data_IF_982528740456
#
_entry.id   IF_982528740456
#
_cell.length_a   1.000
_cell.length_b   1.000
_cell.length_c   1.000
_cell.angle_alpha   90.00
_cell.angle_beta   90.00
_cell.angle_gamma   90.00
#
_symmetry.space_group_name_H-M   'P 1'
#
loop_
_entity.id
_entity.type
_entity.pdbx_description
1 polymer ?
#
# COMPACT_ATOMS: atom_id res chain seq x y z
N UNK A 1 39.49 -27.28 60.84
CA UNK A 1 39.45 -26.40 59.70
C UNK A 1 37.96 -26.56 59.35
N UNK A 2 37.58 -25.30 59.48
CA UNK A 2 37.59 -24.09 58.94
C UNK A 2 36.77 -23.87 57.67
N UNK A 3 35.93 -23.28 57.60
CA UNK A 3 34.51 -22.11 58.27
C UNK A 3 34.01 -21.29 57.68
N UNK A 4 32.68 -21.49 58.63
CA UNK A 4 31.27 -20.73 58.48
C UNK A 4 31.79 -19.26 57.91
N UNK A 5 30.67 -18.77 57.12
CA UNK A 5 30.09 -17.54 57.93
C UNK A 5 28.07 -17.47 57.56
N UNK A 6 27.65 -17.16 58.78
CA UNK A 6 26.44 -16.07 59.02
C UNK A 6 25.04 -16.27 58.45
N UNK A 7 24.51 -15.90 59.31
CA UNK A 7 22.77 -15.92 59.27
C UNK A 7 23.03 -14.38 58.78
N UNK A 8 21.99 -13.87 58.25
CA UNK A 8 20.41 -12.61 58.74
C UNK A 8 19.42 -13.08 57.73
N UNK A 9 18.18 -13.19 59.05
CA UNK A 9 17.15 -13.10 58.06
C UNK A 9 16.92 -11.57 57.90
N UNK A 10 15.39 -11.46 56.78
CA UNK A 10 14.12 -10.28 57.20
C UNK A 10 13.45 -10.89 55.91
N UNK A 11 12.24 -10.92 56.96
CA UNK A 11 10.59 -11.55 56.40
C UNK A 11 9.93 -10.26 55.39
N UNK A 12 9.35 -11.09 54.53
CA UNK A 12 7.96 -10.26 54.26
C UNK A 12 7.26 -9.63 54.56
N UNK A 13 6.89 -8.43 53.75
CA UNK A 13 6.18 -7.07 54.17
C UNK A 13 5.04 -6.86 53.12
N UNK A 14 3.74 -7.33 53.34
CA UNK A 14 2.49 -6.88 52.62
C UNK A 14 2.51 -5.32 52.28
N UNK A 15 2.15 -4.79 51.20
CA UNK A 15 1.74 -3.10 50.86
C UNK A 15 0.44 -3.04 51.14
N UNK A 16 -0.46 -3.89 51.87
CA UNK A 16 -1.63 -3.17 51.91
C UNK A 16 -2.68 -3.29 53.65
N UNK A 17 -1.90 -1.82 53.73
CA UNK A 17 -2.88 -1.33 55.14
C UNK A 17 -2.77 0.16 55.45
N UNK A 18 -3.64 0.73 55.28
CA UNK A 18 -3.62 2.02 56.10
C UNK A 18 -4.11 2.91 54.27
N UNK A 19 -5.22 3.69 54.29
CA UNK A 19 -6.58 3.82 55.71
C UNK A 19 -7.56 3.77 54.88
N UNK A 20 -8.41 3.50 55.28
CA UNK A 20 -10.07 4.19 54.62
C UNK A 20 -10.74 5.74 55.39
N UNK A 21 -11.41 6.32 54.84
CA UNK A 21 -12.30 7.16 54.85
C UNK A 21 -13.35 7.43 54.08
N UNK A 22 -14.35 7.66 54.24
CA UNK A 22 -15.52 7.10 53.17
C UNK A 22 -16.24 8.33 52.19
N UNK A 23 -16.91 7.65 50.97
CA UNK A 23 -17.88 8.45 50.37
C UNK A 23 -19.37 8.38 50.82
N UNK A 24 -20.24 9.28 50.36
CA UNK A 24 -21.33 8.91 49.59
C UNK A 24 -21.72 9.97 48.54
N UNK A 25 -22.31 9.03 47.56
CA UNK A 25 -23.42 9.70 46.91
C UNK A 25 -23.95 10.53 45.92
N UNK A 26 -24.37 10.49 44.59
CA UNK A 26 -25.48 10.85 43.96
C UNK A 26 -25.48 10.46 42.23
N UNK A 27 -25.86 9.90 41.33
CA UNK A 27 -26.90 9.73 41.09
C UNK A 27 -27.44 11.17 39.73
N UNK A 28 -27.37 10.88 38.50
CA UNK A 28 -27.63 11.36 37.50
C UNK A 28 -28.97 12.27 37.29
N UNK A 29 -28.54 12.98 36.62
CA UNK A 29 -29.86 12.85 35.10
C UNK A 29 -28.91 13.30 33.39
N UNK A 30 -29.56 12.19 32.78
CA UNK A 30 -30.29 12.41 31.05
C UNK A 30 -29.70 13.34 30.43
N UNK A 31 -29.93 13.45 29.12
CA UNK A 31 -30.90 12.78 27.83
C UNK A 31 -30.25 12.88 26.64
N UNK A 32 -30.87 12.33 25.16
CA UNK A 32 -30.53 12.56 24.20
C UNK A 32 -29.68 13.37 23.17
N UNK A 33 -29.31 12.95 22.15
CA UNK A 33 -30.19 12.60 20.78
C UNK A 33 -29.11 11.90 19.16
N UNK A 34 -29.65 10.93 18.65
CA UNK A 34 -29.59 10.26 17.56
C UNK A 34 -28.32 10.54 16.49
N UNK A 35 -28.29 9.35 15.61
CA UNK A 35 -27.79 9.23 14.22
C UNK A 35 -27.62 10.52 13.40
N UNK A 36 -27.06 9.57 12.19
CA UNK A 36 -25.74 9.09 11.44
C UNK A 36 -25.43 10.19 10.41
N UNK A 37 -24.26 9.59 9.38
CA UNK A 37 -24.78 8.64 8.43
C UNK A 37 -23.85 7.57 7.63
N UNK A 38 -24.02 6.92 6.80
CA UNK A 38 -23.50 5.97 5.82
C UNK A 38 -22.82 6.63 4.63
N UNK A 39 -22.27 5.45 3.53
CA UNK A 39 -21.87 5.23 2.42
C UNK A 39 -20.88 6.32 1.95
N UNK A 40 -19.58 5.55 1.54
CA UNK A 40 -18.33 5.45 0.59
C UNK A 40 -18.91 6.32 -0.92
N UNK A 41 -18.67 7.19 -1.64
CA UNK A 41 -18.50 7.36 -2.71
C UNK A 41 -16.87 7.81 -3.34
N UNK A 42 -16.32 7.32 -4.56
CA UNK A 42 -14.99 8.15 -4.88
C UNK A 42 -15.57 9.37 -6.08
N UNK A 43 -14.86 10.46 -5.86
CA UNK A 43 -14.74 11.20 -6.83
C UNK A 43 -13.57 11.30 -8.47
N UNK A 44 -14.54 10.94 -9.31
CA UNK A 44 -13.66 10.90 -11.00
C UNK A 44 -13.73 12.61 -10.83
N UNK A 45 -12.39 13.23 -11.65
CA UNK A 45 -11.86 14.29 -11.67
C UNK A 45 -12.58 14.71 -12.91
N UNK A 46 -13.02 15.34 -13.95
CA UNK A 46 -12.95 16.30 -15.11
C UNK A 46 -12.28 17.35 -15.44
N UNK A 47 -11.72 17.41 -16.35
CA UNK A 47 -11.08 19.23 -16.34
C UNK A 47 -10.93 19.82 -17.49
N UNK A 48 -11.84 20.64 -17.87
CA UNK A 48 -11.82 21.57 -18.74
C UNK A 48 -10.58 22.67 -18.95
N UNK A 49 -10.22 22.80 -20.11
CA UNK A 49 -9.99 24.36 -21.01
C UNK A 49 -9.24 25.60 -19.64
N UNK A 50 -8.33 26.07 -19.99
CA UNK A 50 -8.08 27.50 -20.48
C UNK A 50 -7.17 27.68 -21.35
N UNK A 51 -7.22 28.80 -21.77
CA UNK A 51 -6.18 29.61 -22.99
C UNK A 51 -4.75 30.53 -22.38
N UNK A 52 -4.18 30.25 -23.15
CA UNK A 52 -3.25 31.81 -23.51
C UNK A 52 -1.57 31.84 -23.82
N UNK A 53 -1.23 32.14 -24.94
CA UNK A 53 -0.29 32.64 -25.61
C UNK A 53 1.09 33.16 -25.02
N UNK A 54 2.48 32.56 -25.67
CA UNK A 54 3.58 33.58 -25.32
C UNK A 54 4.84 32.80 -25.84
N UNK A 55 5.26 33.66 -27.44
CA UNK A 55 6.06 33.65 -27.77
C UNK A 55 7.73 33.16 -27.51
N UNK A 56 8.72 32.90 -29.12
CA UNK A 56 9.90 33.01 -29.52
C UNK A 56 10.87 32.63 -28.68
N UNK A 57 11.86 31.93 -29.41
CA UNK A 57 12.42 31.82 -30.66
C UNK A 57 14.23 30.98 -30.25
N UNK A 58 14.73 30.64 -31.55
CA UNK A 58 16.55 30.53 -31.40
C UNK A 58 16.33 29.41 -32.21
N UNK A 59 16.89 29.69 -33.93
CA UNK A 59 18.07 29.15 -34.63
C UNK A 59 18.72 27.70 -35.14
N UNK A 60 19.57 27.59 -35.92
CA UNK A 60 19.51 27.38 -36.86
C UNK A 60 20.47 26.41 -38.10
N UNK A 61 20.17 26.01 -38.90
CA UNK A 61 21.33 25.30 -40.17
C UNK A 61 20.71 24.59 -41.53
N UNK A 62 20.52 25.53 -42.50
CA UNK A 62 21.03 25.30 -44.10
C UNK A 62 21.34 23.43 -44.20
N UNK A 63 21.27 23.24 -45.58
CA UNK A 63 21.36 24.27 -46.86
C UNK A 63 21.17 23.43 -47.90
N UNK A 64 20.41 23.30 -49.36
CA UNK A 64 20.49 23.46 -50.75
C UNK A 64 20.67 21.41 -50.81
N UNK A 65 20.00 21.25 -52.02
CA UNK A 65 19.09 21.68 -53.49
C UNK A 65 18.48 20.41 -54.35
N UNK A 66 17.85 21.63 -55.35
CA UNK A 66 17.48 21.41 -56.93
C UNK A 66 17.01 20.08 -57.18
N UNK A 67 15.80 19.96 -58.02
CA UNK A 67 16.02 18.94 -58.79
C UNK A 67 14.60 18.17 -59.31
N UNK A 68 14.00 19.16 -60.17
CA UNK A 68 12.97 18.94 -61.15
C UNK A 68 11.56 18.00 -60.70
N UNK A 69 10.50 17.90 -60.98
CA UNK A 69 9.12 17.81 -62.07
C UNK A 69 9.06 16.51 -62.54
N UNK A 70 8.21 15.61 -62.33
CA UNK A 70 7.22 16.32 -62.92
C UNK A 70 5.65 14.84 -62.22
N UNK A 71 4.16 15.60 -62.21
CA UNK A 71 3.32 15.16 -62.63
C UNK A 71 2.65 13.76 -62.34
N UNK A 72 1.64 13.04 -61.44
CA UNK A 72 0.63 12.53 -62.04
C UNK A 72 0.08 12.72 -60.55
N UNK A 73 -1.43 12.97 -60.58
CA UNK A 73 -2.67 12.75 -60.29
C UNK A 73 -2.88 12.13 -59.44
N UNK A 74 -4.02 12.92 -58.07
CA UNK A 74 -4.73 12.15 -57.46
C UNK A 74 -6.10 12.15 -58.10
N UNK A 75 -6.63 10.40 -57.37
CA UNK A 75 -7.87 10.28 -57.75
C UNK A 75 -7.75 8.93 -56.23
N UNK A 76 -8.59 9.65 -54.96
CA UNK A 76 -9.45 8.80 -54.09
C UNK A 76 -10.87 8.54 -54.70
N UNK A 77 -11.32 6.84 -54.23
CA UNK A 77 -12.42 6.15 -54.10
C UNK A 77 -12.47 5.53 -53.34
N UNK A 78 -13.44 6.01 -52.04
CA UNK A 78 -13.94 5.26 -51.12
C UNK A 78 -15.22 4.64 -51.37
N UNK A 79 -14.41 3.35 -50.88
CA UNK A 79 -16.35 2.86 -50.80
C UNK A 79 -15.81 1.93 -49.52
N UNK A 80 -16.78 0.91 -48.85
CA UNK A 80 -16.95 0.86 -47.09
C UNK A 80 -17.48 -0.32 -46.86
N UNK A 81 -16.23 -0.75 -45.63
CA UNK A 81 -16.87 -1.47 -44.72
C UNK A 81 -17.12 -2.94 -44.17
N UNK A 82 -16.16 -3.41 -43.94
CA UNK A 82 -16.97 -4.70 -42.91
C UNK A 82 -16.07 -4.85 -41.72
N UNK A 83 -16.67 -4.59 -40.75
CA UNK A 83 -16.26 -4.59 -39.10
C UNK A 83 -15.89 -5.98 -38.92
N UNK A 84 -14.99 -6.83 -38.39
CA UNK A 84 -14.81 -7.36 -37.78
C UNK A 84 -14.05 -7.24 -36.11
N UNK A 85 -14.12 -6.64 -35.48
CA UNK A 85 -13.01 -6.28 -34.07
C UNK A 85 -13.50 -7.45 -33.34
N UNK A 86 -11.98 -8.57 -33.32
CA UNK A 86 -11.59 -8.33 -31.45
C UNK A 86 -10.39 -9.15 -31.55
N UNK A 87 -9.36 -8.67 -30.99
CA UNK A 87 -8.53 -9.20 -29.58
C UNK A 87 -7.80 -10.22 -30.34
N UNK A 88 -6.10 -9.99 -30.30
CA UNK A 88 -5.36 -9.30 -29.64
C UNK A 88 -3.95 -10.83 -29.00
N UNK A 89 -3.31 -10.31 -29.42
CA UNK A 89 -2.33 -11.56 -29.12
C UNK A 89 -1.31 -12.57 -30.32
N UNK A 90 -0.13 -11.93 -30.74
CA UNK A 90 1.26 -12.16 -30.40
C UNK A 90 1.34 -13.39 -31.72
N UNK A 91 1.43 -12.61 -33.46
CA UNK A 91 1.61 -14.37 -34.37
C UNK A 91 2.93 -13.37 -35.11
N UNK A 92 4.02 -13.31 -34.79
CA UNK A 92 5.54 -13.23 -35.20
C UNK A 92 5.33 -14.19 -36.84
N UNK A 93 5.83 -13.79 -38.24
CA UNK A 93 6.05 -14.69 -39.12
C UNK A 93 5.23 -14.61 -40.10
N UNK A 94 3.98 -14.16 -40.30
CA UNK A 94 3.30 -14.16 -41.43
C UNK A 94 3.87 -13.45 -42.58
N UNK A 95 5.01 -13.93 -43.01
CA UNK A 95 5.26 -12.77 -44.13
C UNK A 95 4.32 -13.04 -45.55
N UNK A 96 3.86 -11.38 -46.09
CA UNK A 96 3.16 -11.45 -47.22
C UNK A 96 3.36 -12.28 -48.01
N UNK A 97 2.08 -13.73 -48.05
CA UNK A 97 2.16 -14.38 -49.70
C UNK A 97 1.49 -13.24 -50.39
N UNK A 98 2.40 -12.82 -51.15
CA UNK A 98 2.03 -11.75 -52.42
C UNK A 98 2.61 -12.84 -53.57
N UNK A 99 1.44 -13.23 -54.58
CA UNK A 99 2.04 -14.20 -55.61
C UNK A 99 2.68 -13.47 -56.22
N UNK A 100 4.01 -13.53 -56.13
CA UNK A 100 5.45 -13.59 -56.88
C UNK A 100 5.22 -14.90 -57.68
N UNK A 101 5.47 -14.99 -59.11
CA UNK A 101 5.66 -16.00 -59.97
C UNK A 101 6.38 -17.03 -60.19
N UNK A 102 5.86 -18.33 -59.16
CA UNK A 102 6.29 -19.70 -59.12
C UNK A 102 7.86 -20.01 -59.87
N UNK A 103 8.80 -19.21 -59.40
CA UNK A 103 10.25 -18.84 -59.72
C UNK A 103 10.78 -19.41 -58.43
N UNK A 104 11.71 -21.16 -58.71
CA UNK A 104 12.55 -21.98 -57.98
C UNK A 104 13.58 -20.80 -57.56
N UNK A 105 13.28 -20.78 -55.84
CA UNK A 105 14.47 -19.61 -54.70
C UNK A 105 15.96 -20.50 -54.93
N UNK A 106 16.28 -21.60 -55.16
CA UNK A 106 17.05 -22.48 -54.73
C UNK A 106 18.12 -22.36 -56.30
N UNK A 107 19.61 -22.14 -56.27
CA UNK A 107 20.35 -21.44 -57.41
C UNK A 107 20.41 -23.17 -57.82
N UNK A 108 19.72 -23.69 -58.83
CA UNK A 108 19.60 -25.41 -59.54
C UNK A 108 21.09 -24.85 -60.60
N UNK A 109 21.10 -23.75 -60.91
CA UNK A 109 22.16 -23.87 -62.01
C UNK A 109 23.60 -23.75 -61.75
N UNK A 110 23.34 -23.40 -60.00
CA UNK A 110 25.18 -23.18 -58.90
C UNK A 110 25.59 -24.60 -59.37
N UNK A 111 27.35 -24.31 -59.35
CA UNK A 111 27.95 -25.47 -59.73
C UNK A 111 28.17 -26.41 -58.34
N UNK A 112 28.23 -25.25 -57.16
CA UNK A 112 28.84 -25.67 -55.65
C UNK A 112 26.97 -26.57 -55.31
N UNK A 113 25.73 -25.97 -55.48
CA UNK A 113 24.74 -25.91 -55.20
C UNK A 113 24.77 -27.96 -55.76
N UNK A 114 25.18 -28.04 -57.38
CA UNK A 114 24.80 -29.32 -57.80
C UNK A 114 25.59 -30.44 -57.14
N UNK A 115 27.28 -30.70 -56.80
CA UNK A 115 27.66 -31.02 -56.60
C UNK A 115 27.02 -31.54 -54.59
N UNK A 116 26.90 -30.33 -53.90
CA UNK A 116 26.27 -30.81 -52.89
C UNK A 116 25.00 -31.66 -52.81
N UNK A 117 24.26 -30.94 -53.58
CA UNK A 117 22.88 -32.18 -54.04
C UNK A 117 23.05 -33.63 -54.36
N UNK A 118 24.33 -33.88 -55.54
CA UNK A 118 24.60 -35.41 -55.53
C UNK A 118 25.35 -35.62 -54.16
N UNK A 119 26.12 -35.08 -53.87
CA UNK A 119 26.25 -35.65 -52.48
C UNK A 119 25.19 -36.20 -51.34
N UNK A 120 24.42 -35.31 -51.09
CA UNK A 120 23.23 -35.68 -49.88
C UNK A 120 22.10 -36.73 -50.36
N UNK A 121 21.97 -37.00 -52.41
CA UNK A 121 21.23 -37.96 -52.57
C UNK A 121 22.19 -39.02 -52.12
N UNK A 122 23.23 -39.21 -52.90
CA UNK A 122 24.05 -40.34 -52.44
C UNK A 122 24.49 -40.74 -51.10
N UNK A 123 24.63 -40.34 -50.22
CA UNK A 123 24.45 -40.23 -48.97
C UNK A 123 23.26 -41.20 -48.78
N UNK A 124 22.42 -40.61 -48.62
CA UNK A 124 21.24 -40.78 -48.12
C UNK A 124 20.93 -42.24 -49.00
N UNK A 125 20.99 -42.52 -49.94
CA UNK A 125 20.95 -43.82 -50.81
C UNK A 125 21.52 -44.79 -50.58
N UNK A 126 22.86 -44.82 -49.81
CA UNK A 126 23.43 -45.54 -48.78
C UNK A 126 22.93 -45.94 -48.17
N UNK A 127 22.80 -44.96 -47.38
CA UNK A 127 22.26 -45.21 -45.79
C UNK A 127 20.84 -45.71 -45.65
N UNK A 128 20.21 -45.57 -47.02
CA UNK A 128 18.51 -46.06 -46.80
C UNK A 128 18.64 -47.86 -47.40
N UNK A 129 19.91 -48.31 -48.28
CA UNK A 129 20.11 -49.62 -48.70
C UNK A 129 19.44 -49.47 -50.08
N UNK A 130 19.77 -48.82 -50.96
CA UNK A 130 19.93 -48.72 -52.77
C UNK A 130 20.07 -49.98 -53.11
N UNK A 131 19.91 -50.41 -53.75
CA UNK A 131 20.38 -51.81 -54.61
C UNK A 131 21.81 -51.64 -55.55
N UNK A 132 21.26 -50.04 -56.31
CA UNK A 132 22.52 -50.42 -57.33
C UNK A 132 23.58 -49.11 -56.46
N UNK A 133 24.82 -49.55 -57.12
CA UNK A 133 26.19 -48.68 -56.76
C UNK A 133 26.07 -47.04 -56.97
N UNK A 134 25.74 -46.28 -56.79
CA UNK A 134 25.94 -44.81 -56.85
C UNK A 134 26.74 -44.02 -56.76
N UNK A 135 28.13 -43.70 -57.71
CA UNK A 135 28.65 -42.68 -57.80
C UNK A 135 28.70 -41.30 -58.38
N UNK A 136 29.16 -40.50 -57.78
CA UNK A 136 29.48 -38.85 -57.58
C UNK A 136 29.27 -38.57 -59.42
N UNK A 137 30.09 -39.43 -59.89
CA UNK A 137 30.15 -38.90 -61.53
C UNK A 137 28.96 -39.36 -62.53
N UNK A 138 28.18 -40.53 -61.72
CA UNK A 138 27.54 -41.20 -62.60
C UNK A 138 25.93 -40.29 -62.19
N UNK A 139 25.58 -39.14 -60.84
CA UNK A 139 24.70 -38.28 -60.53
C UNK A 139 25.20 -37.14 -61.77
N UNK A 140 26.28 -36.91 -61.82
CA UNK A 140 26.44 -35.09 -62.56
C UNK A 140 26.15 -34.98 -64.23
N UNK A 141 25.67 -36.34 -64.93
CA UNK A 141 24.75 -36.89 -65.75
C UNK A 141 24.53 -38.07 -66.47
N UNK A 142 23.47 -38.23 -65.41
CA UNK A 142 22.70 -39.50 -65.30
C UNK A 142 22.12 -40.21 -66.75
N UNK A 143 22.13 -40.81 -66.53
CA UNK A 143 20.93 -41.64 -67.94
C UNK A 143 19.52 -41.26 -67.59
N UNK A 144 18.44 -41.05 -68.58
CA UNK A 144 17.27 -41.61 -68.10
C UNK A 144 16.70 -42.83 -67.25
N UNK A 145 17.47 -43.91 -67.46
CA UNK A 145 17.35 -44.99 -67.04
C UNK A 145 17.85 -44.97 -65.09
N UNK A 146 19.01 -44.42 -64.83
CA UNK A 146 19.69 -43.69 -63.37
C UNK A 146 18.69 -43.25 -62.77
N UNK A 147 18.08 -41.87 -63.58
CA UNK A 147 17.10 -41.54 -63.18
C UNK A 147 15.95 -41.54 -62.80
N UNK A 148 15.07 -42.62 -63.44
CA UNK A 148 13.66 -43.24 -62.95
C UNK A 148 14.06 -44.40 -62.06
N UNK A 149 15.15 -44.72 -61.88
CA UNK A 149 15.57 -46.23 -60.74
C UNK A 149 15.59 -44.89 -59.64
N UNK A 150 16.47 -44.36 -59.55
CA UNK A 150 16.20 -43.24 -58.46
C UNK A 150 15.07 -43.01 -57.71
N UNK A 151 14.71 -42.33 -58.50
CA UNK A 151 13.32 -41.39 -58.39
C UNK A 151 12.29 -42.92 -57.56
N UNK A 152 11.76 -43.69 -58.42
CA UNK A 152 11.27 -44.71 -57.90
C UNK A 152 11.55 -45.49 -56.91
N UNK A 153 12.52 -45.52 -56.11
CA UNK A 153 13.40 -45.75 -55.27
C UNK A 153 13.11 -44.59 -53.72
N UNK A 154 12.91 -43.59 -54.17
CA UNK A 154 13.15 -42.90 -53.31
C UNK A 154 11.42 -42.54 -53.45
N UNK A 155 10.41 -42.51 -54.15
CA UNK A 155 9.08 -42.66 -54.34
C UNK A 155 8.41 -43.76 -53.47
N UNK A 156 9.23 -45.04 -53.47
CA UNK A 156 8.48 -46.21 -52.63
C UNK A 156 8.60 -45.83 -51.42
N UNK A 157 10.03 -44.56 -50.98
CA UNK A 157 10.08 -44.58 -49.35
C UNK A 157 9.10 -43.99 -48.68
N UNK A 158 8.29 -42.55 -49.54
CA UNK A 158 7.24 -42.17 -49.42
C UNK A 158 5.63 -42.98 -49.46
N UNK A 159 6.05 -44.17 -50.56
CA UNK A 159 4.05 -45.24 -50.60
C UNK A 159 5.27 -46.19 -50.94
N UNK A 160 5.11 -47.38 -49.99
CA UNK A 160 5.79 -48.67 -50.63
C UNK A 160 4.45 -49.48 -51.51
N UNK A 161 3.37 -49.14 -51.18
CA UNK A 161 2.73 -49.81 -51.67
C UNK A 161 2.11 -49.12 -53.30
N UNK A 162 2.64 -47.99 -53.62
CA UNK A 162 2.66 -47.19 -55.23
C UNK A 162 3.39 -48.29 -56.12
N UNK A 163 2.63 -48.54 -57.30
CA UNK A 163 2.48 -49.34 -58.55
C UNK A 163 2.78 -48.12 -60.00
N UNK A 164 4.10 -48.32 -59.87
CA UNK A 164 4.19 -47.34 -61.50
C UNK A 164 3.82 -48.30 -62.67
N UNK A 165 2.48 -48.16 -63.33
CA UNK A 165 1.85 -48.95 -63.94
C UNK A 165 1.59 -48.27 -65.63
N UNK A 166 1.51 -46.83 -65.49
CA UNK A 166 1.49 -45.69 -66.06
C UNK A 166 2.70 -45.50 -67.08
N UNK A 167 2.76 -44.86 -68.24
CA UNK A 167 3.96 -44.31 -68.64
C UNK A 167 4.53 -43.46 -67.46
N UNK A 168 5.95 -43.80 -67.40
CA UNK A 168 6.85 -42.95 -66.56
C UNK A 168 7.13 -41.18 -66.27
N UNK A 169 6.67 -40.97 -67.23
CA UNK A 169 6.46 -39.27 -67.27
C UNK A 169 5.22 -39.16 -66.78
N UNK A 170 3.97 -39.84 -66.95
CA UNK A 170 2.99 -39.38 -66.38
C UNK A 170 3.23 -39.53 -64.92
N UNK A 171 3.47 -40.63 -64.73
CA UNK A 171 3.74 -41.58 -63.05
C UNK A 171 4.69 -40.33 -62.47
N UNK A 172 5.56 -40.17 -62.89
CA UNK A 172 6.61 -39.33 -61.94
C UNK A 172 5.99 -37.90 -61.39
N UNK A 173 5.58 -37.38 -62.23
CA UNK A 173 4.51 -36.28 -62.59
C UNK A 173 3.59 -36.20 -61.77
N UNK A 174 2.85 -37.19 -61.83
CA UNK A 174 1.69 -37.39 -60.72
C UNK A 174 2.27 -37.49 -59.12
N UNK A 175 2.73 -38.38 -59.38
CA UNK A 175 4.04 -38.61 -58.18
C UNK A 175 4.96 -37.28 -57.16
N UNK A 176 5.11 -36.28 -58.01
CA UNK A 176 5.74 -35.32 -57.40
C UNK A 176 4.31 -34.35 -57.32
N UNK A 177 3.59 -34.39 -58.08
CA UNK A 177 2.15 -33.53 -57.40
C UNK A 177 1.29 -34.33 -56.20
N UNK A 178 1.55 -35.18 -55.95
CA UNK A 178 1.08 -36.29 -54.97
C UNK A 178 1.84 -36.00 -53.60
N UNK A 179 2.87 -35.69 -53.93
CA UNK A 179 3.99 -35.44 -53.02
C UNK A 179 3.96 -33.99 -52.43
N UNK A 180 2.70 -32.91 -52.77
CA UNK A 180 2.94 -31.39 -52.55
C UNK A 180 4.08 -30.85 -53.18
N UNK A 181 5.03 -31.81 -54.02
CA UNK A 181 6.41 -30.81 -54.96
C UNK A 181 6.21 -29.23 -55.46
N UNK A 182 6.61 -27.95 -54.56
CA UNK A 182 6.51 -26.45 -54.97
C UNK A 182 6.55 -26.26 -56.23
N UNK A 183 7.58 -27.22 -57.07
CA UNK A 183 7.63 -26.92 -58.64
C UNK A 183 7.04 -27.58 -59.54
N UNK A 184 5.99 -29.10 -59.11
CA UNK A 184 5.63 -29.56 -60.05
C UNK A 184 4.94 -29.00 -61.18
N UNK A 185 4.27 -27.73 -61.31
CA UNK A 185 4.33 -27.80 -62.75
C UNK A 185 4.60 -26.76 -63.75
N UNK A 186 6.23 -26.77 -63.27
CA UNK A 186 7.39 -26.25 -64.13
C UNK A 186 8.18 -27.45 -64.90
N UNK A 187 7.18 -28.71 -64.10
CA UNK A 187 8.12 -30.01 -65.06
C UNK A 187 7.69 -30.36 -65.88
N UNK A 188 7.47 -29.94 -67.46
CA UNK A 188 6.97 -30.71 -68.46
C UNK A 188 7.35 -32.35 -68.64
N UNK A 189 6.02 -33.20 -69.65
CA UNK A 189 6.15 -34.73 -69.58
C UNK A 189 7.52 -34.67 -70.56
N UNK A 190 8.25 -33.79 -71.50
CA UNK A 190 9.55 -34.05 -72.52
C UNK A 190 10.47 -33.47 -71.50
N UNK A 191 9.82 -32.55 -70.19
CA UNK A 191 11.66 -32.72 -69.50
C UNK A 191 12.02 -33.95 -68.75
N UNK A 192 10.72 -34.46 -68.64
CA UNK A 192 10.74 -36.03 -67.49
C UNK A 192 11.24 -37.40 -68.92
N UNK A 193 10.73 -36.92 -69.91
CA UNK A 193 11.72 -38.13 -71.16
C UNK A 193 12.88 -37.95 -71.27
N UNK A 194 13.76 -36.76 -71.05
CA UNK A 194 14.81 -36.13 -71.55
C UNK A 194 15.47 -35.96 -69.70
N UNK A 195 15.42 -36.42 -68.80
CA UNK A 195 15.41 -35.87 -67.20
C UNK A 195 17.38 -35.99 -67.40
N UNK A 196 17.78 -36.71 -67.76
CA UNK A 196 19.82 -36.64 -68.30
C UNK A 196 20.19 -35.44 -69.30
N UNK A 197 19.31 -35.44 -69.98
CA UNK A 197 20.03 -33.83 -70.69
C UNK A 197 20.11 -32.75 -69.42
N UNK A 198 21.67 -31.94 -70.04
CA UNK A 198 22.33 -30.90 -69.25
C UNK A 198 21.23 -29.52 -68.61
N UNK A 199 20.17 -29.54 -69.63
CA UNK A 199 19.28 -28.46 -69.15
C UNK A 199 18.32 -28.98 -68.55
N UNK A 200 18.01 -30.13 -68.10
CA UNK A 200 16.46 -30.78 -67.77
C UNK A 200 17.40 -31.23 -66.41
N UNK A 201 18.37 -31.76 -66.38
CA UNK A 201 19.09 -32.27 -65.23
C UNK A 201 19.25 -31.46 -64.09
N UNK A 202 18.93 -30.23 -63.75
CA UNK A 202 19.64 -29.25 -62.73
C UNK A 202 18.07 -29.25 -61.84
N UNK A 203 16.58 -29.11 -62.72
CA UNK A 203 15.52 -29.21 -62.49
C UNK A 203 15.38 -30.39 -61.86
N UNK A 204 15.70 -31.82 -62.30
CA UNK A 204 15.24 -33.37 -62.13
C UNK A 204 16.50 -33.24 -60.51
N UNK A 205 17.41 -33.28 -60.53
CA UNK A 205 18.57 -32.81 -59.55
C UNK A 205 17.93 -32.49 -58.40
N UNK A 206 17.37 -31.20 -58.49
CA UNK A 206 16.69 -30.45 -57.59
C UNK A 206 15.24 -31.30 -57.06
N UNK A 207 14.18 -31.90 -57.73
CA UNK A 207 13.83 -32.58 -57.07
C UNK A 207 13.89 -33.41 -56.46
N UNK A 208 14.90 -34.47 -57.11
CA UNK A 208 15.45 -35.76 -56.03
C UNK A 208 15.69 -35.17 -54.76
N UNK A 209 16.74 -33.79 -54.97
CA UNK A 209 17.17 -33.42 -53.72
C UNK A 209 16.22 -33.35 -52.43
N UNK A 210 15.20 -31.87 -53.16
CA UNK A 210 13.94 -31.99 -52.43
C UNK A 210 13.28 -33.39 -51.74
N UNK A 211 13.33 -34.04 -52.47
CA UNK A 211 12.32 -35.48 -52.05
C UNK A 211 13.37 -36.14 -50.81
N UNK A 212 14.69 -35.94 -50.93
CA UNK A 212 15.99 -36.77 -50.06
C UNK A 212 15.30 -36.06 -48.49
N UNK A 213 15.54 -34.45 -48.94
CA UNK A 213 15.35 -33.88 -47.21
C UNK A 213 14.30 -34.04 -46.78
N UNK A 214 13.06 -33.95 -47.64
CA UNK A 214 11.64 -34.72 -47.17
C UNK A 214 12.09 -35.48 -46.28
N UNK A 215 11.96 -36.76 -47.00
CA UNK A 215 12.70 -38.02 -46.50
C UNK A 215 13.50 -37.92 -44.95
N UNK A 216 14.26 -37.00 -45.24
CA UNK A 216 15.37 -37.49 -43.68
C UNK A 216 14.60 -36.01 -42.88
N UNK A 217 13.57 -35.78 -43.04
CA UNK A 217 12.87 -34.71 -42.06
C UNK A 217 11.36 -35.72 -41.52
N UNK A 218 11.46 -36.24 -42.75
CA UNK A 218 10.00 -37.45 -42.25
C UNK A 218 10.32 -38.65 -41.44
N UNK A 219 11.46 -39.25 -41.63
CA UNK A 219 12.47 -40.14 -40.65
C UNK A 219 12.64 -39.30 -39.39
N UNK A 220 13.06 -38.13 -39.08
CA UNK A 220 13.74 -37.61 -38.02
C UNK A 220 12.21 -37.66 -36.86
N UNK A 221 11.21 -36.75 -38.10
CA UNK A 221 9.42 -37.04 -37.02
C UNK A 221 8.70 -38.25 -36.86
N UNK A 222 9.28 -39.26 -37.64
CA UNK A 222 8.24 -40.48 -37.24
C UNK A 222 9.51 -41.10 -35.79
N UNK A 223 10.70 -41.08 -35.54
CA UNK A 223 11.14 -41.04 -34.58
C UNK A 223 11.60 -40.11 -33.33
N UNK A 224 10.41 -39.36 -33.63
CA UNK A 224 10.22 -38.51 -32.36
C UNK A 224 11.47 -37.11 -32.41
N UNK A 225 12.03 -37.13 -32.93
CA UNK A 225 14.26 -36.24 -32.60
C UNK A 225 13.17 -34.78 -33.32
N UNK A 226 12.01 -34.58 -34.09
CA UNK A 226 11.70 -32.93 -33.91
C UNK A 226 10.98 -33.01 -33.42
N UNK A 227 10.75 -31.89 -31.85
CA UNK A 227 9.41 -31.57 -31.28
C UNK A 227 8.41 -31.26 -31.65
N UNK A 228 7.09 -32.08 -32.07
CA UNK A 228 5.88 -31.40 -32.72
C UNK A 228 4.84 -30.69 -31.32
N UNK A 229 4.87 -29.34 -31.03
CA UNK A 229 4.05 -28.62 -30.10
C UNK A 229 2.74 -29.25 -29.76
N UNK A 230 2.79 -30.45 -28.91
CA UNK A 230 1.49 -31.18 -28.70
C UNK A 230 0.91 -30.23 -27.38
N UNK A 231 0.23 -29.58 -28.02
CA UNK A 231 -0.25 -28.61 -26.91
C UNK A 231 -1.70 -29.51 -26.00
N UNK A 232 -1.95 -30.55 -26.83
CA UNK A 232 -2.72 -31.41 -26.05
C UNK A 232 -2.10 -32.63 -25.07
N UNK A 233 -0.56 -32.56 -24.99
CA UNK A 233 -0.18 -33.38 -24.44
C UNK A 233 -0.53 -33.86 -23.01
N UNK A 234 -1.81 -33.29 -22.20
CA UNK A 234 -2.21 -33.31 -20.93
C UNK A 234 -4.22 -33.59 -21.17
N UNK A 235 -3.94 -33.96 -22.49
CA UNK A 235 -5.28 -34.24 -22.86
C UNK A 235 -5.55 -35.76 -22.80
N UNK A 236 -6.16 -36.39 -21.39
CA UNK A 236 -6.84 -37.81 -20.98
C UNK A 236 -7.61 -38.42 -22.06
N UNK A 237 -8.11 -37.78 -23.31
CA UNK A 237 -8.38 -38.42 -24.53
C UNK A 237 -7.53 -38.92 -25.26
N UNK A 238 -6.84 -38.08 -25.25
CA UNK A 238 -5.46 -38.81 -26.45
C UNK A 238 -4.25 -40.39 -25.63
N UNK A 239 -4.50 -39.62 -24.07
CA UNK A 239 -3.92 -40.77 -23.28
C UNK A 239 -4.58 -42.42 -23.38
N UNK A 240 -6.13 -41.96 -23.09
CA UNK A 240 -7.08 -43.51 -23.92
C UNK A 240 -6.86 -44.05 -25.03
N UNK A 241 -7.13 -42.76 -26.13
CA UNK A 241 -6.76 -43.17 -27.25
C UNK A 241 -5.23 -44.28 -27.82
N UNK A 242 -3.78 -43.41 -26.84
CA UNK A 242 -3.04 -44.30 -27.53
C UNK A 242 -3.10 -45.50 -26.85
N UNK A 243 -3.20 -45.91 -25.64
CA UNK A 243 -2.99 -46.48 -24.46
C UNK A 243 -3.96 -47.52 -24.19
N UNK A 244 -5.36 -47.25 -24.84
CA UNK A 244 -6.21 -48.26 -24.16
C UNK A 244 -6.80 -48.61 -25.76
N UNK A 245 -7.65 -47.62 -26.60
CA UNK A 245 -8.32 -47.78 -27.87
C UNK A 245 -7.59 -48.33 -28.47
N UNK A 246 -6.15 -48.08 -29.15
CA UNK A 246 -5.53 -48.46 -30.46
C UNK A 246 -5.03 -49.97 -30.00
N UNK A 247 -4.77 -50.52 -28.88
CA UNK A 247 -4.63 -52.23 -28.14
C UNK A 247 -5.79 -52.21 -28.15
N UNK A 248 -6.83 -51.72 -27.64
CA UNK A 248 -7.61 -52.85 -27.22
C UNK A 248 -8.75 -53.41 -28.49
N UNK A 249 -8.75 -52.01 -29.76
CA UNK A 249 -9.30 -52.45 -30.71
C UNK A 249 -8.31 -53.36 -31.65
N UNK A 250 -7.06 -53.75 -31.48
CA UNK A 250 -6.50 -54.34 -31.87
C UNK A 250 -6.80 -56.32 -31.36
N UNK A 251 -7.31 -56.29 -30.04
CA UNK A 251 -7.34 -57.44 -29.27
C UNK A 251 -8.84 -57.72 -29.87
N UNK A 252 -10.09 -56.58 -29.86
CA UNK A 252 -11.25 -56.76 -30.80
C UNK A 252 -11.30 -57.20 -31.97
N UNK A 253 -10.25 -57.41 -32.89
CA UNK A 253 -9.83 -57.62 -34.12
C UNK A 253 -9.70 -58.67 -34.23
N UNK A 254 -8.53 -58.86 -33.34
CA UNK A 254 -8.44 -60.52 -33.04
C UNK A 254 -9.72 -61.61 -32.72
N UNK A 255 -10.71 -61.04 -31.98
CA UNK A 255 -11.81 -61.73 -31.61
C UNK A 255 -11.28 -62.55 -30.51
N UNK A 256 -10.96 -61.48 -29.43
CA UNK A 256 -10.60 -61.62 -28.35
C UNK A 256 -11.27 -60.27 -27.48
N UNK A 257 -12.08 -61.09 -26.46
CA UNK A 257 -12.34 -59.64 -25.45
C UNK A 257 -12.17 -59.11 -24.12
N UNK A 258 -11.16 -59.66 -23.97
CA UNK A 258 -10.08 -59.52 -22.44
C UNK A 258 -9.48 -58.00 -22.70
N UNK A 259 -9.50 -56.91 -21.56
CA UNK A 259 -8.91 -55.81 -22.21
C UNK A 259 -8.16 -55.62 -20.79
N UNK A 260 -7.99 -56.07 -19.67
CA UNK A 260 -7.56 -56.07 -18.27
C UNK A 260 -5.76 -55.65 -18.38
N UNK A 261 -5.35 -56.17 -19.68
CA UNK A 261 -3.72 -55.82 -20.09
C UNK A 261 -3.87 -54.62 -20.01
N UNK A 262 -4.44 -54.05 -20.99
CA UNK A 262 -4.62 -52.30 -21.37
C UNK A 262 -5.27 -51.51 -20.23
N UNK A 263 -6.16 -52.29 -19.38
CA UNK A 263 -6.50 -51.41 -18.56
C UNK A 263 -5.25 -50.73 -17.42
N UNK A 264 -4.50 -51.50 -16.65
CA UNK A 264 -3.37 -51.56 -16.36
C UNK A 264 -2.30 -50.60 -16.75
N UNK A 265 -2.20 -51.09 -18.06
CA UNK A 265 -0.96 -49.86 -18.18
C UNK A 265 -1.70 -48.44 -18.39
N UNK A 266 -2.90 -48.04 -19.24
CA UNK A 266 -3.52 -47.44 -18.82
C UNK A 266 -3.18 -46.28 -17.08
N UNK A 267 -3.96 -47.33 -16.47
CA UNK A 267 -3.78 -46.89 -15.20
C UNK A 267 -2.32 -46.37 -14.58
N UNK A 268 -1.69 -47.52 -14.89
CA UNK A 268 0.10 -46.55 -14.79
C UNK A 268 0.60 -45.78 -15.65
N UNK A 269 0.22 -45.38 -16.62
CA UNK A 269 0.27 -44.27 -17.36
C UNK A 269 0.06 -43.17 -16.55
N UNK A 270 -1.57 -43.36 -16.43
CA UNK A 270 -2.07 -41.94 -15.50
C UNK A 270 -1.82 -41.67 -14.52
N UNK A 271 -1.47 -42.83 -13.48
CA UNK A 271 -0.20 -42.42 -12.51
C UNK A 271 1.45 -42.02 -12.49
N UNK A 272 2.00 -41.81 -13.61
CA UNK A 272 2.90 -41.60 -14.05
C UNK A 272 2.94 -40.01 -14.31
N UNK A 273 1.41 -39.83 -15.27
CA UNK A 273 0.91 -38.46 -15.53
C UNK A 273 1.11 -37.88 -14.11
N UNK A 274 0.28 -38.39 -13.16
CA UNK A 274 -0.10 -37.22 -12.41
C UNK A 274 1.01 -36.91 -11.22
N UNK A 275 2.12 -38.14 -11.04
CA UNK A 275 3.21 -37.63 -10.31
C UNK A 275 3.96 -36.74 -9.83
N UNK A 276 3.91 -36.41 -11.00
CA UNK A 276 4.71 -34.75 -11.05
C UNK A 276 3.39 -33.49 -10.71
N UNK A 277 2.16 -33.72 -10.88
CA UNK A 277 1.23 -32.79 -10.09
C UNK A 277 0.84 -33.28 -8.72
N UNK A 278 0.79 -34.69 -8.62
CA UNK A 278 0.67 -34.52 -6.71
C UNK A 278 1.80 -34.51 -6.14
N UNK A 279 3.51 -34.54 -5.95
CA UNK A 279 4.66 -33.60 -5.45
C UNK A 279 4.16 -32.55 -5.56
N UNK A 280 3.78 -31.86 -6.64
CA UNK A 280 3.47 -30.28 -6.35
C UNK A 280 2.59 -30.00 -5.47
N UNK A 281 1.61 -30.50 -5.51
CA UNK A 281 0.00 -30.50 -4.76
C UNK A 281 0.95 -30.44 -3.45
N UNK A 282 1.50 -31.61 -3.35
CA UNK A 282 2.02 -31.80 -2.02
C UNK A 282 3.21 -30.85 -1.10
N UNK A 283 3.82 -29.85 -2.15
CA UNK A 283 4.52 -28.99 -1.80
C UNK A 283 4.43 -27.97 -1.08
N UNK A 284 2.93 -27.07 -2.22
CA UNK A 284 2.15 -25.92 -2.01
C UNK A 284 1.38 -26.14 -1.14
N UNK A 285 1.09 -27.40 -0.19
CA UNK A 285 0.31 -27.95 0.81
C UNK A 285 1.11 -27.66 2.04
N UNK A 286 2.26 -27.78 2.06
CA UNK A 286 3.69 -27.80 2.74
C UNK A 286 4.33 -26.26 3.01
N UNK A 287 4.16 -25.93 2.24
CA UNK A 287 4.34 -24.22 1.43
C UNK A 287 2.78 -23.08 2.32
N UNK A 288 1.83 -23.60 1.79
CA UNK A 288 0.84 -22.97 2.61
C UNK A 288 0.60 -23.31 4.15
N UNK A 289 1.07 -24.45 4.51
CA UNK A 289 1.03 -24.54 6.34
C UNK A 289 1.54 -23.64 6.82
N UNK A 290 3.28 -23.83 6.19
CA UNK A 290 4.58 -22.62 6.51
C UNK A 290 4.00 -21.22 6.71
N UNK A 291 3.40 -20.88 5.53
CA UNK A 291 2.92 -19.59 5.63
C UNK A 291 1.74 -18.95 6.76
N UNK A 292 0.46 -19.57 6.57
CA UNK A 292 -0.13 -19.73 7.52
C UNK A 292 0.80 -19.78 9.23
N UNK A 293 1.00 -20.56 9.56
CA UNK A 293 2.16 -20.39 10.73
C UNK A 293 2.57 -19.46 10.89
N UNK A 294 3.42 -18.46 10.00
CA UNK A 294 4.22 -17.20 9.90
C UNK A 294 3.25 -16.59 9.67
N UNK A 295 2.05 -16.08 9.55
CA UNK A 295 0.56 -15.19 9.25
C UNK A 295 0.11 -15.27 11.00
N UNK A 296 0.12 -16.31 11.67
CA UNK A 296 -0.26 -16.38 12.93
C UNK A 296 0.90 -15.85 13.39
N UNK A 297 1.71 -16.54 13.95
CA UNK A 297 2.70 -15.57 14.60
C UNK A 297 3.19 -14.56 14.59
N UNK A 298 3.06 -13.86 13.62
CA UNK A 298 2.96 -12.34 12.75
C UNK A 298 1.95 -11.55 13.55
N UNK A 299 0.51 -12.00 13.66
CA UNK A 299 -0.63 -11.29 13.98
C UNK A 299 -0.50 -11.98 15.29
N UNK A 300 -0.31 -13.61 16.05
CA UNK A 300 0.04 -13.66 17.44
C UNK A 300 1.11 -12.85 18.33
N UNK A 301 1.72 -12.06 18.14
CA UNK A 301 2.94 -10.69 18.57
C UNK A 301 2.07 -9.90 17.63
N UNK A 302 1.33 -9.56 18.90
CA UNK A 302 0.52 -8.03 18.85
C UNK A 302 1.14 -7.28 18.29
N UNK A 303 0.38 -6.54 17.32
CA UNK A 303 1.37 -5.94 16.04
C UNK A 303 2.00 -4.56 17.07
N UNK A 304 2.91 -4.77 17.08
CA UNK A 304 3.88 -3.94 17.86
C UNK A 304 3.68 -2.13 17.52
N UNK A 305 3.29 -2.36 16.79
CA UNK A 305 2.82 -0.59 16.17
C UNK A 305 1.06 -0.66 17.06
N UNK A 306 0.65 -1.44 17.76
CA UNK A 306 -0.80 -0.58 18.28
C UNK A 306 -0.31 -0.61 19.47
N UNK A 307 0.20 -1.67 20.21
CA UNK A 307 1.16 -1.43 21.86
C UNK A 307 1.72 -0.06 21.96
N UNK A 308 2.71 0.29 20.85
CA UNK A 308 3.39 1.76 20.53
C UNK A 308 2.19 2.50 20.50
N UNK A 309 1.31 2.45 19.57
CA UNK A 309 0.27 3.43 19.94
C UNK A 309 -0.64 3.72 21.17
N UNK A 310 -1.13 2.31 21.71
CA UNK A 310 -1.18 3.18 23.05
C UNK A 310 -0.66 3.58 23.52
N UNK A 311 0.73 3.63 23.71
CA UNK A 311 1.74 3.94 24.80
C UNK A 311 2.07 5.14 24.89
N UNK A 312 2.11 5.56 23.16
CA UNK A 312 2.04 6.95 22.65
C UNK A 312 1.08 7.96 23.31
N UNK A 313 -0.10 7.21 23.12
CA UNK A 313 -1.36 7.63 24.05
C UNK A 313 -1.41 7.93 25.14
N UNK A 314 -0.85 7.35 25.72
CA UNK A 314 -0.99 7.39 27.26
C UNK A 314 0.04 8.48 27.43
N UNK A 315 1.58 8.98 26.61
CA UNK A 315 2.19 9.25 26.84
C UNK A 315 1.92 10.99 26.30
N UNK A 316 1.17 10.86 25.69
CA UNK A 316 0.93 11.97 25.38
C UNK A 316 -0.38 13.09 26.38
N UNK A 317 -1.04 11.83 26.77
CA UNK A 317 -2.10 12.14 27.77
C UNK A 317 -1.25 12.76 29.00
N UNK A 318 -0.30 11.97 29.65
CA UNK A 318 0.47 12.25 30.85
C UNK A 318 1.10 13.69 30.41
N UNK A 319 1.66 14.38 29.35
CA UNK A 319 2.78 15.07 28.99
C UNK A 319 1.41 16.48 29.24
N UNK A 320 0.58 15.82 28.74
CA UNK A 320 -0.85 17.40 28.48
C UNK A 320 -0.87 17.64 30.34
N UNK A 321 -1.12 16.49 30.86
CA UNK A 321 -1.52 16.88 32.61
C UNK A 321 -0.41 17.31 33.45
N UNK A 322 0.84 17.10 32.84
CA UNK A 322 2.27 17.62 33.42
C UNK A 322 2.07 19.36 33.15
N UNK A 323 2.22 19.36 31.87
CA UNK A 323 2.37 21.19 31.28
C UNK A 323 1.11 21.73 32.40
N UNK A 324 -0.14 21.15 32.34
CA UNK A 324 -1.62 21.52 33.09
C UNK A 324 -1.16 22.07 34.34
N UNK A 325 -0.20 21.08 35.28
CA UNK A 325 0.07 21.30 36.41
C UNK A 325 1.18 21.88 36.49
N UNK A 326 1.64 22.30 36.05
CA UNK A 326 3.48 23.04 35.61
C UNK A 326 2.56 24.37 36.04
N UNK A 327 1.34 24.78 34.80
CA UNK A 327 0.97 26.00 34.80
C UNK A 327 0.35 26.62 35.82
N UNK A 328 -0.37 25.77 36.59
CA UNK A 328 -1.02 25.78 38.35
C UNK A 328 0.05 25.90 39.10
N UNK A 329 0.90 25.26 39.08
CA UNK A 329 2.25 25.53 40.07
C UNK A 329 2.44 27.29 39.94
N UNK A 330 2.74 27.39 38.57
CA UNK A 330 3.37 28.73 38.02
C UNK A 330 2.47 30.11 38.37
N UNK A 331 1.24 29.39 38.39
CA UNK A 331 0.08 30.46 38.81
C UNK A 331 0.12 30.99 40.31
N UNK A 332 0.39 29.87 41.02
CA UNK A 332 0.54 29.44 42.21
C UNK A 332 1.63 30.15 42.80
N UNK A 333 2.77 30.25 42.36
CA UNK A 333 4.12 30.67 42.90
C UNK A 333 3.96 32.25 42.63
N UNK A 334 3.00 32.64 41.69
CA UNK A 334 3.04 33.93 40.94
C UNK A 334 1.94 34.66 42.33
N UNK A 335 0.61 34.26 42.58
CA UNK A 335 0.25 34.48 43.71
C UNK A 335 0.84 34.28 45.21
N UNK A 336 1.66 33.72 45.64
CA UNK A 336 2.66 33.80 47.10
C UNK A 336 3.34 34.72 47.02
N UNK A 337 4.23 34.65 45.43
CA UNK A 337 4.73 36.10 45.76
C UNK A 337 4.64 37.60 45.76
N UNK A 338 3.31 37.52 45.29
CA UNK A 338 2.39 38.64 45.50
C UNK A 338 2.09 38.60 46.45
N UNK A 339 1.31 37.86 47.46
CA UNK A 339 1.43 37.93 48.67
C UNK A 339 2.33 38.14 49.70
N UNK A 340 3.77 37.85 49.46
CA UNK A 340 4.88 37.63 50.22
C UNK A 340 5.44 39.68 50.13
N UNK A 341 5.03 40.07 48.71
CA UNK A 341 5.21 41.47 48.73
C UNK A 341 4.44 42.25 49.47
N UNK A 342 3.08 42.27 49.03
CA UNK A 342 2.17 42.84 50.03
C UNK A 342 2.34 42.62 51.79
N UNK A 343 2.58 41.39 51.80
CA UNK A 343 2.61 41.18 53.47
C UNK A 343 3.99 41.88 54.34
N UNK A 344 5.31 41.79 53.27
CA UNK A 344 6.50 42.95 53.91
C UNK A 344 6.18 43.90 53.47
N UNK A 345 5.41 44.91 52.41
CA UNK A 345 5.11 45.98 52.44
C UNK A 345 4.28 46.38 53.67
N UNK A 346 3.09 45.90 54.05
CA UNK A 346 2.52 45.94 55.62
C UNK A 346 3.45 45.38 56.80
N UNK A 347 4.09 44.57 56.85
CA UNK A 347 5.04 44.83 57.77
C UNK A 347 5.79 46.17 58.06
N UNK A 348 6.57 46.49 57.18
CA UNK A 348 7.40 47.79 56.75
C UNK A 348 6.45 49.12 57.94
N UNK A 349 5.19 48.89 56.96
CA UNK A 349 4.04 50.06 57.53
C UNK A 349 4.24 49.80 59.00
N UNK A 350 3.58 48.72 59.65
CA UNK A 350 3.42 48.47 60.56
C UNK A 350 4.97 48.94 61.26
N UNK A 351 5.64 48.18 61.35
CA UNK A 351 6.77 48.73 61.90
C UNK A 351 7.12 50.13 62.00
N UNK A 352 7.30 50.74 61.26
CA UNK A 352 7.14 52.32 61.11
C UNK A 352 6.36 53.31 61.95
N UNK A 353 5.09 52.69 62.08
CA UNK A 353 4.04 53.22 62.65
C UNK A 353 4.60 52.60 64.03
N UNK A 354 5.02 51.55 64.75
CA UNK A 354 5.59 51.13 65.39
C UNK A 354 6.61 51.99 66.08
N UNK A 355 7.87 52.19 65.70
CA UNK A 355 8.65 53.30 65.26
C UNK A 355 8.23 54.62 65.98
N UNK A 356 7.08 55.03 65.42
CA UNK A 356 6.50 56.77 65.28
C UNK A 356 6.09 56.74 66.73
N UNK A 357 5.10 55.48 67.11
CA UNK A 357 4.55 55.51 68.59
C UNK A 357 5.11 54.93 70.01
N UNK A 358 6.59 54.56 69.26
CA UNK A 358 7.61 54.31 70.41
C UNK A 358 7.86 55.95 70.84
N UNK A 359 8.49 56.43 69.41
CA UNK A 359 9.22 57.81 69.75
C UNK A 359 8.01 58.30 70.62
N UNK A 360 7.06 58.84 70.13
CA UNK A 360 6.00 59.13 70.75
C UNK A 360 5.79 58.62 72.44
N UNK A 361 5.58 57.74 72.12
CA UNK A 361 5.45 57.26 74.08
C UNK A 361 6.79 58.04 74.73
N UNK A 362 8.04 57.78 74.46
CA UNK A 362 9.15 58.36 74.71
C UNK A 362 9.14 59.62 75.40
N UNK A 363 8.68 60.44 74.32
CA UNK A 363 8.53 61.84 74.29
C UNK A 363 7.10 62.41 75.13
N UNK A 364 6.42 61.63 75.51
CA UNK A 364 5.15 61.75 76.02
C UNK A 364 5.76 61.71 77.89
N UNK A 365 6.61 60.39 78.01
CA UNK A 365 7.09 59.86 79.04
C UNK A 365 7.98 60.96 79.51
N UNK A 366 9.11 61.49 78.91
CA UNK A 366 10.07 62.83 79.80
C UNK A 366 9.04 64.32 79.15
N UNK A 367 7.99 64.18 78.55
CA UNK A 367 7.21 65.30 79.06
C UNK A 367 6.42 65.51 80.65
N UNK A 368 6.39 64.09 80.69
CA UNK A 368 5.76 63.69 82.31
C UNK A 368 6.68 63.77 83.21
N UNK A 369 7.59 63.30 83.10
CA UNK A 369 8.78 63.04 84.26
C UNK A 369 9.41 64.25 84.32
N UNK A 370 9.35 65.59 83.80
CA UNK A 370 9.88 66.66 83.44
C UNK A 370 8.61 67.49 83.76
N UNK A 371 7.51 67.31 84.11
CA UNK A 371 6.40 67.91 85.40
C UNK A 371 6.82 67.56 86.85
N UNK A 372 6.77 68.64 87.83
CA UNK A 372 7.09 68.45 89.30
C UNK A 372 5.64 68.09 89.75
N UNK A 373 4.90 67.49 89.34
CA UNK A 373 3.51 66.88 89.64
C UNK A 373 3.40 65.21 90.03
N UNK A 374 3.54 64.74 91.06
CA UNK A 374 3.92 63.27 91.13
C UNK A 374 2.42 62.79 91.30
N UNK A 375 2.24 61.39 90.29
CA UNK A 375 1.12 60.89 90.36
C UNK A 375 -0.49 60.89 91.15
N UNK A 376 0.43 60.84 92.79
CA UNK A 376 -0.47 61.11 94.03
C UNK A 376 -1.09 62.48 93.93
N UNK A 377 -0.28 63.79 93.27
CA UNK A 377 -0.79 64.97 93.75
C UNK A 377 -1.73 65.10 92.22
N UNK A 378 -1.83 64.28 91.16
CA UNK A 378 -2.48 64.24 90.51
C UNK A 378 -3.82 63.63 90.71
N UNK A 379 -3.73 62.83 91.28
CA UNK A 379 -4.57 61.94 91.98
C UNK A 379 -5.85 63.04 93.06
N UNK A 380 -5.43 63.58 93.99
CA UNK A 380 -5.44 64.32 94.86
C UNK A 380 -5.74 65.54 93.96
N UNK A 381 -5.92 66.01 93.05
CA UNK A 381 -6.01 66.97 92.66
C UNK A 381 -7.19 66.76 91.72
N UNK A 382 -7.42 65.58 91.32
CA UNK A 382 -8.91 65.01 90.59
C UNK A 382 -9.90 64.96 91.43
N UNK A 383 -9.25 64.71 92.79
CA UNK A 383 -10.22 64.57 94.08
C UNK A 383 -10.43 65.54 94.66
N UNK A 384 -9.59 66.19 94.63
CA UNK A 384 -10.09 68.25 95.33
C UNK A 384 -11.02 68.64 94.16
N UNK A 385 -10.58 67.90 93.01
CA UNK A 385 -11.75 68.77 91.65
C UNK A 385 -12.75 68.24 91.69
N UNK A 386 -12.77 66.94 91.98
CA UNK A 386 -14.20 66.38 92.30
C UNK A 386 -15.12 66.59 93.40
N UNK A 387 -14.47 67.23 94.48
CA UNK A 387 -14.80 67.39 95.73
C UNK A 387 -15.69 68.84 95.87
N UNK A 388 -14.83 70.02 95.02
CA UNK A 388 -15.28 71.68 94.56
C UNK A 388 -15.87 71.34 93.50
N UNK A 389 -16.07 70.48 92.70
CA UNK A 389 -17.33 70.18 91.44
C UNK A 389 -18.25 70.03 92.40
N UNK A 390 -18.48 68.85 93.43
CA UNK A 390 -19.67 68.92 94.40
C UNK A 390 -19.95 69.73 95.09
N UNK A 391 -19.19 70.64 95.64
CA UNK A 391 -19.47 71.76 96.67
C UNK A 391 -19.76 72.87 95.68
N UNK A 392 -19.34 73.01 94.82
CA UNK A 392 -20.19 74.12 93.95
C UNK A 392 -21.03 74.17 93.20
N UNK A 393 -21.87 72.58 93.22
CA UNK A 393 -23.18 71.58 92.63
C UNK A 393 -23.86 72.40 94.13
N UNK A 394 -23.38 71.89 95.15
CA UNK A 394 -24.15 71.88 96.24
C UNK A 394 -24.62 73.56 96.81
N UNK A 395 -23.45 74.45 96.61
CA UNK A 395 -23.62 75.88 96.75
C UNK A 395 -24.19 76.33 96.05
N UNK A 396 -24.59 76.49 94.89
CA UNK A 396 -25.17 76.44 93.68
C UNK A 396 -26.69 76.04 94.04
N UNK A 397 -27.03 75.21 94.53
CA UNK A 397 -28.40 74.48 94.77
C UNK A 397 -28.70 75.36 95.94
N UNK A 398 -27.80 75.21 97.15
CA UNK A 398 -28.68 76.30 98.49
C UNK A 398 -28.70 77.84 97.95
N UNK A 399 -27.83 78.48 96.51
CA UNK A 399 -28.27 79.78 96.48
C UNK A 399 -29.77 79.37 95.85
N UNK A 400 -30.00 78.73 94.50
CA UNK A 400 -30.92 78.75 94.56
C UNK A 400 -32.28 78.37 95.07
N UNK A 401 -32.27 77.70 96.14
CA UNK A 401 -33.08 77.56 97.21
C UNK A 401 -33.25 78.52 98.08
N UNK A 402 -32.24 79.78 97.97
CA UNK A 402 -32.27 80.53 99.16
C UNK A 402 -32.63 81.53 98.18
N UNK A 403 -32.51 82.30 96.87
CA UNK A 403 -33.20 82.75 96.14
C UNK A 403 -34.39 82.54 95.86
N UNK A 404 -35.00 81.96 95.95
CA UNK A 404 -36.39 81.05 95.68
C UNK A 404 -37.07 81.52 96.92
N UNK A 405 -36.95 81.09 98.39
CA UNK A 405 -37.22 82.01 99.55
C UNK A 405 -36.76 83.09 99.78
N UNK A 406 -36.37 83.93 98.83
CA UNK A 406 -36.55 85.37 99.29
C UNK A 406 -37.23 85.59 98.34
N UNK A 407 -37.53 85.56 97.20
CA UNK A 407 -38.64 85.80 96.08
C UNK A 407 -40.14 85.30 96.82
N UNK A 408 -40.23 84.38 97.37
CA UNK A 408 -41.60 83.92 98.16
C UNK A 408 -41.75 84.89 99.39
N UNK A 409 -40.49 85.17 99.84
CA UNK A 409 -40.82 86.13 101.12
C UNK A 409 -40.81 87.50 100.47
N UNK A 410 -40.30 88.18 99.08
CA UNK A 410 -40.50 89.27 98.87
C UNK A 410 -42.35 89.07 97.97
N UNK A 411 -42.55 88.37 97.70
CA UNK A 411 -44.36 88.12 96.89
C UNK A 411 -45.01 88.08 98.32
N UNK A 412 -44.39 87.70 99.53
CA UNK A 412 -45.56 87.82 100.45
C UNK A 412 -45.00 89.32 101.35
N UNK A 413 -44.28 89.62 100.98
CA UNK A 413 -43.78 91.30 101.73
C UNK A 413 -44.85 91.66 100.69
N UNK A 414 -44.78 92.29 99.51
CA UNK A 414 -45.76 92.95 98.58
C UNK A 414 -46.77 92.71 98.50
N UNK A 415 -47.43 91.12 98.67
CA UNK A 415 -48.98 91.04 99.05
C UNK A 415 -49.28 91.72 100.38
N UNK A 416 -48.76 91.23 101.50
CA UNK A 416 -48.62 92.17 102.89
C UNK A 416 -48.63 93.97 102.38
N UNK A 417 -47.73 94.18 101.55
CA UNK A 417 -47.98 96.04 101.22
C UNK A 417 -48.86 96.53 100.39
N UNK A 418 -49.25 95.41 99.01
CA UNK A 418 -50.74 95.82 98.79
C UNK A 418 -51.96 95.66 99.91
N UNK A 419 -51.90 94.85 100.53
CA UNK A 419 -53.03 94.84 101.52
C UNK A 419 -52.75 96.38 102.85
N UNK A 420 -52.02 96.56 102.74
CA UNK A 420 -51.27 97.39 103.67
C UNK A 420 -51.91 99.24 103.09
N UNK A 421 -51.59 98.66 101.44
CA UNK A 421 -51.64 99.96 100.66
C UNK A 421 -53.64 100.13 100.12
N UNK A 422 -54.37 98.85 100.07
CA UNK A 422 -55.47 99.01 100.34
C UNK A 422 -56.25 99.66 101.76
N UNK A 423 -55.38 99.29 102.64
CA UNK A 423 -56.21 99.49 103.86
C UNK A 423 -55.79 101.18 104.40
N UNK A 424 -55.22 101.78 103.71
CA UNK A 424 -54.87 103.41 103.51
C UNK A 424 -55.34 103.66 102.65
N UNK A 425 -55.70 103.85 101.49
CA UNK A 425 -56.94 103.91 100.73
C UNK A 425 -58.08 103.92 100.87
N UNK A 426 -58.44 103.29 101.89
CA UNK A 426 -59.57 103.08 102.42
C UNK A 426 -60.11 104.01 103.58
N UNK A 427 -59.01 104.29 104.26
CA UNK A 427 -58.96 105.63 105.50
C UNK A 427 -58.86 106.92 105.26
N UNK A 428 -58.28 107.22 104.27
CA UNK A 428 -58.33 108.58 103.82
C UNK A 428 -59.35 108.75 102.11
#
# INVERSE_FOLDING_TARGET
MEGQPRRKTLSTIDPNHLSAIPQPSARKPSRSSQLPPSAYSNPHHQRQSSYGEGRLSYAPASSQGAGASSQQRRSSTYTPGHRNSSIGGIGVLSQNISQAPNKDPRPIRDKQFKEQSIHKIINYLQDSGYPQHVVPKTLMAPTQKEFVSVFQYLYHKFDPNFQFVKKIEEDVIYCLKAIKYPFSDTISRSQVTAAGSPHTWSNMLAALTWMVETLVVLDRLLKNEIPVEDNEADNPDKLYFNHFLTKAYQVFLAGADDYSEMERELEHESDRQNESTLTEVERLEDDNERLEKELHDLNASQPPLQALHQEREILISDKTKFKDYIARLDQKRARVADSNVKLAQMLEEAEAVFESMGRDKVQLQEQVDAQDISATDVEKMNSEHEALIKNLEAATSQLQEASSQVFEKERLAQSKMDALDKAIQTYN
#
